data_IF_438532886432
#
_entry.id   IF_438532886432
#
_cell.length_a   1.000
_cell.length_b   1.000
_cell.length_c   1.000
_cell.angle_alpha   90.00
_cell.angle_beta   90.00
_cell.angle_gamma   90.00
#
_symmetry.space_group_name_H-M   'P 1'
#
loop_
_entity.id
_entity.type
_entity.pdbx_description
1 polymer ?
#
# COMPACT_ATOMS: atom_id res chain seq x y z
N UNK A 1 -14.10 27.56 6.11
CA UNK A 1 -15.55 27.46 5.87
C UNK A 1 -15.55 26.70 4.71
N UNK A 2 -16.30 25.44 5.28
CA UNK A 2 -16.40 24.72 4.42
C UNK A 2 -18.05 24.56 3.78
N UNK A 3 -18.03 25.42 2.64
CA UNK A 3 -19.28 25.90 1.73
C UNK A 3 -19.86 24.51 1.05
N UNK A 4 -21.35 24.09 1.51
CA UNK A 4 -21.25 22.95 0.46
C UNK A 4 -22.14 23.34 -0.93
N UNK A 5 -22.11 22.55 -1.57
CA UNK A 5 -21.87 22.15 -2.95
C UNK A 5 -23.35 22.85 -3.11
N UNK A 6 -23.74 24.23 -3.80
CA UNK A 6 -25.31 25.10 -3.75
C UNK A 6 -25.74 25.66 -5.19
N UNK A 7 -26.85 25.94 -5.10
CA UNK A 7 -27.23 25.95 -6.85
C UNK A 7 -27.74 27.72 -6.50
N UNK A 8 -27.60 28.23 -4.86
CA UNK A 8 -27.61 29.89 -5.12
C UNK A 8 -26.66 30.69 -5.86
N UNK A 9 -26.79 31.66 -6.33
CA UNK A 9 -26.36 32.73 -7.34
C UNK A 9 -25.31 33.15 -6.00
N UNK A 10 -24.99 33.60 -5.38
CA UNK A 10 -24.53 34.69 -4.35
C UNK A 10 -24.31 33.61 -2.84
N UNK A 11 -23.03 34.43 -2.43
CA UNK A 11 -23.12 33.60 -0.65
C UNK A 11 -22.92 34.63 -0.13
N UNK A 12 -23.25 34.92 1.30
CA UNK A 12 -23.31 36.31 1.93
C UNK A 12 -22.36 35.47 3.03
N UNK A 13 -21.25 36.20 3.28
CA UNK A 13 -20.45 36.53 4.50
C UNK A 13 -20.44 37.69 5.63
N UNK A 14 -20.49 36.97 7.15
CA UNK A 14 -20.56 37.64 7.97
C UNK A 14 -19.12 37.81 8.50
N UNK A 15 -18.63 38.68 9.01
CA UNK A 15 -17.23 38.36 9.70
C UNK A 15 -18.19 40.00 10.70
N UNK A 16 -18.22 39.48 12.00
CA UNK A 16 -18.30 39.84 13.19
C UNK A 16 -17.12 41.06 13.56
N UNK A 17 -16.92 42.22 13.35
CA UNK A 17 -16.32 42.89 13.63
C UNK A 17 -16.42 44.84 14.34
N UNK A 18 -15.85 44.81 14.95
CA UNK A 18 -16.40 46.39 15.88
C UNK A 18 -15.92 47.49 15.29
N UNK A 19 -14.85 47.61 13.84
CA UNK A 19 -14.80 48.01 13.01
C UNK A 19 -15.31 47.92 11.46
N UNK A 20 -16.18 48.44 10.64
CA UNK A 20 -16.50 47.58 9.75
C UNK A 20 -15.06 47.29 8.47
N UNK A 21 -14.91 46.22 8.14
CA UNK A 21 -13.46 46.08 7.36
C UNK A 21 -13.94 46.10 5.81
N UNK A 22 -12.83 47.16 5.63
CA UNK A 22 -12.73 46.96 4.11
C UNK A 22 -12.65 45.62 2.88
N UNK A 23 -13.06 45.16 2.05
CA UNK A 23 -13.32 44.03 1.15
C UNK A 23 -12.27 44.84 0.22
N UNK A 24 -10.70 43.96 0.13
CA UNK A 24 -9.34 44.38 -0.70
C UNK A 24 -9.89 43.66 -1.99
N UNK A 25 -9.95 42.37 -1.61
CA UNK A 25 -9.85 41.36 -2.87
C UNK A 25 -10.64 39.97 -2.84
N UNK A 26 -11.59 39.56 -3.65
CA UNK A 26 -12.31 37.87 -3.52
C UNK A 26 -11.71 37.44 -4.98
N UNK A 27 -11.76 36.10 -4.27
CA UNK A 27 -10.92 34.90 -5.28
C UNK A 27 -12.10 33.72 -5.23
N UNK A 28 -13.16 33.12 -5.81
CA UNK A 28 -13.46 31.85 -5.72
C UNK A 28 -12.55 30.78 -6.93
N UNK A 29 -12.10 30.16 -6.35
CA UNK A 29 -11.83 29.01 -7.71
C UNK A 29 -12.71 27.38 -7.13
N UNK A 30 -13.37 26.58 -7.80
CA UNK A 30 -13.46 25.38 -8.11
C UNK A 30 -12.65 24.56 -8.12
N UNK A 31 -11.75 23.79 -7.26
CA UNK A 31 -11.29 22.75 -7.92
C UNK A 31 -12.11 21.42 -7.62
N UNK A 32 -12.80 21.06 -8.95
CA UNK A 32 -13.37 20.11 -9.00
C UNK A 32 -12.73 19.06 -9.31
N UNK A 33 -12.45 18.44 -7.89
CA UNK A 33 -11.52 16.82 -8.11
C UNK A 33 -12.55 15.77 -8.81
N UNK A 34 -12.90 15.34 -10.06
CA UNK A 34 -13.58 14.21 -10.30
C UNK A 34 -13.51 13.32 -9.09
N UNK A 35 -14.45 12.95 -8.51
CA UNK A 35 -14.66 11.83 -7.19
C UNK A 35 -13.87 10.20 -8.81
N UNK A 36 -13.20 10.02 -8.40
CA UNK A 36 -12.33 8.92 -8.96
C UNK A 36 -13.61 7.35 -8.16
N UNK A 37 -13.82 6.05 -9.12
CA UNK A 37 -14.18 5.45 -8.95
C UNK A 37 -13.84 4.86 -7.39
N UNK A 38 -14.81 4.34 -6.24
CA UNK A 38 -14.36 3.36 -5.03
C UNK A 38 -15.22 2.33 -5.06
N UNK A 39 -14.32 1.66 -4.07
CA UNK A 39 -15.35 0.29 -3.84
C UNK A 39 -14.96 0.01 -2.36
N UNK A 40 -16.01 -0.55 -1.76
CA UNK A 40 -15.93 -1.22 -0.17
C UNK A 40 -15.60 -2.49 -0.45
N UNK A 41 -14.21 -2.61 0.72
CA UNK A 41 -13.71 -4.35 0.80
C UNK A 41 -14.85 -4.84 1.82
N UNK A 42 -15.05 -6.01 1.62
CA UNK A 42 -15.90 -7.01 2.21
C UNK A 42 -14.39 -7.40 3.46
N UNK A 43 -15.07 -7.20 4.89
CA UNK A 43 -14.76 -7.57 6.00
C UNK A 43 -15.00 -9.12 6.06
N UNK A 44 -14.04 -9.91 6.71
CA UNK A 44 -13.79 -10.97 6.59
C UNK A 44 -13.94 -11.73 8.07
N UNK A 45 -13.25 -10.54 9.02
CA UNK A 45 -13.39 -10.57 10.59
C UNK A 45 -12.95 -9.53 11.47
N UNK A 46 -13.69 -8.99 12.17
CA UNK A 46 -13.38 -7.77 12.69
C UNK A 46 -13.21 -8.35 14.27
N UNK A 47 -12.51 -7.43 15.36
CA UNK A 47 -12.85 -7.74 16.79
C UNK A 47 -12.33 -6.61 17.22
N UNK A 48 -12.78 -6.07 18.72
CA UNK A 48 -12.90 -4.94 19.55
C UNK A 48 -12.26 -5.18 21.04
N UNK A 49 -10.91 -5.20 21.06
CA UNK A 49 -10.33 -5.07 22.45
C UNK A 49 -9.92 -3.95 23.58
N UNK A 50 -10.30 -4.24 24.78
CA UNK A 50 -10.01 -3.03 25.44
C UNK A 50 -8.85 -3.14 26.33
N UNK A 51 -7.84 -2.63 25.67
CA UNK A 51 -6.40 -2.78 26.66
C UNK A 51 -6.06 -1.73 27.76
N UNK A 52 -6.79 -2.04 29.05
CA UNK A 52 -6.83 -1.41 30.13
C UNK A 52 -5.50 -0.70 30.64
N UNK A 53 -4.03 -1.38 30.13
CA UNK A 53 -2.89 -1.63 30.89
C UNK A 53 -2.69 -0.35 29.97
N UNK A 54 -2.69 -0.22 28.83
CA UNK A 54 -2.01 0.67 27.38
C UNK A 54 -3.34 2.12 27.38
N UNK A 55 -4.17 1.86 28.25
CA UNK A 55 -5.60 3.00 28.26
C UNK A 55 -5.92 2.87 26.72
N UNK A 56 -6.12 1.90 25.86
CA UNK A 56 -6.44 1.94 24.42
C UNK A 56 -7.34 1.15 23.96
N UNK A 57 -8.30 1.38 23.00
CA UNK A 57 -8.96 0.26 22.47
C UNK A 57 -8.50 -0.20 21.30
N UNK A 58 -8.20 -1.16 20.89
CA UNK A 58 -7.24 -2.03 19.32
C UNK A 58 -8.36 -2.78 18.72
N UNK A 59 -8.79 -2.02 17.71
CA UNK A 59 -9.70 -3.12 16.19
C UNK A 59 -8.58 -3.58 15.60
N UNK A 60 -8.68 -4.58 15.58
CA UNK A 60 -8.63 -5.54 14.40
C UNK A 60 -9.32 -5.78 13.31
N UNK A 61 -8.99 -5.43 12.24
CA UNK A 61 -10.20 -5.77 11.02
C UNK A 61 -9.47 -6.52 9.68
N UNK A 62 -9.74 -8.12 9.46
CA UNK A 62 -9.27 -8.94 8.26
C UNK A 62 -9.98 -8.55 7.35
N UNK A 63 -9.65 -8.23 6.21
CA UNK A 63 -10.62 -8.19 4.91
C UNK A 63 -10.39 -9.92 4.30
N UNK A 64 -10.78 -9.94 2.99
CA UNK A 64 -11.19 -11.56 2.21
C UNK A 64 -9.92 -11.52 1.40
N UNK A 65 -9.40 -10.21 0.97
CA UNK A 65 -8.34 -10.40 0.21
C UNK A 65 -6.93 -8.96 0.67
N UNK A 66 -5.82 -9.24 0.23
CA UNK A 66 -5.14 -8.36 0.05
C UNK A 66 -5.65 -7.50 -1.14
N UNK A 67 -5.84 -6.32 -0.32
CA UNK A 67 -6.45 -4.86 -1.40
C UNK A 67 -5.66 -3.46 -1.54
N UNK A 68 -5.97 -3.06 -2.38
CA UNK A 68 -5.20 -1.57 -2.14
C UNK A 68 -5.95 -0.88 -1.19
N UNK A 69 -5.53 -0.13 0.09
CA UNK A 69 -6.72 0.18 0.32
C UNK A 69 -6.05 1.87 0.94
N UNK A 70 -7.19 2.81 0.78
CA UNK A 70 -6.50 4.35 0.78
C UNK A 70 -7.63 5.28 1.55
N UNK A 71 -8.99 4.47 2.22
CA UNK A 71 -9.57 5.38 3.05
C UNK A 71 -10.43 4.20 3.93
N UNK A 72 -10.40 4.25 5.13
CA UNK A 72 -11.21 4.25 6.01
C UNK A 72 -11.99 5.04 6.84
N UNK A 73 -13.75 4.16 7.67
CA UNK A 73 -13.99 5.29 8.38
C UNK A 73 -14.81 4.16 9.43
N UNK A 74 -14.58 4.86 10.45
CA UNK A 74 -15.02 4.20 11.96
C UNK A 74 -16.40 5.06 12.10
N UNK A 75 -17.27 4.45 12.82
CA UNK A 75 -18.52 4.96 13.13
C UNK A 75 -18.83 4.48 14.27
N UNK A 76 -19.16 5.59 15.42
CA UNK A 76 -18.94 5.56 16.83
C UNK A 76 -20.67 5.49 17.02
N UNK A 77 -20.90 5.32 17.97
CA UNK A 77 -22.64 4.99 18.60
C UNK A 77 -22.72 5.81 19.43
N UNK A 78 -21.88 6.40 20.37
CA UNK A 78 -21.91 6.90 21.96
C UNK A 78 -22.93 8.36 21.37
N UNK A 79 -23.51 8.45 22.15
CA UNK A 79 -24.32 10.19 22.01
C UNK A 79 -23.48 10.73 22.58
N UNK A 80 -22.60 10.91 23.52
CA UNK A 80 -21.54 12.05 24.21
C UNK A 80 -20.33 12.82 23.18
N UNK A 81 -19.85 13.80 23.47
CA UNK A 81 -18.84 13.93 22.39
C UNK A 81 -17.76 13.52 23.49
N UNK A 82 -16.97 13.14 22.14
CA UNK A 82 -15.64 12.63 22.18
C UNK A 82 -14.82 13.39 21.31
N UNK A 83 -13.41 12.99 21.68
CA UNK A 83 -12.45 13.28 20.96
C UNK A 83 -11.28 12.60 21.50
N UNK A 84 -11.12 11.64 20.52
CA UNK A 84 -9.69 10.60 20.65
C UNK A 84 -8.33 10.30 19.63
N UNK A 85 -7.35 10.14 19.76
CA UNK A 85 -6.57 10.25 19.00
C UNK A 85 -6.81 8.88 18.42
N UNK A 86 -6.46 8.49 17.14
CA UNK A 86 -6.43 7.04 16.60
C UNK A 86 -5.18 7.05 15.33
N UNK A 87 -4.69 5.83 15.68
CA UNK A 87 -3.60 5.19 14.97
C UNK A 87 -3.96 4.02 13.82
N UNK A 88 -3.92 4.32 12.98
CA UNK A 88 -4.44 3.44 11.49
C UNK A 88 -3.06 2.58 11.59
N UNK A 89 -3.15 1.25 11.50
CA UNK A 89 -1.59 0.45 10.94
C UNK A 89 -2.26 -0.86 9.93
N UNK A 90 -1.48 -1.40 9.35
CA UNK A 90 -1.48 -2.49 8.37
C UNK A 90 -0.17 -3.46 8.84
N UNK A 91 -0.69 -4.91 8.68
CA UNK A 91 0.21 -5.48 8.81
C UNK A 91 1.85 -5.88 7.39
N UNK A 92 2.67 -5.10 7.83
CA UNK A 92 3.53 -5.41 6.41
C UNK A 92 4.02 -6.70 6.35
N UNK A 93 4.57 -7.36 7.50
CA UNK A 93 5.01 -8.58 7.09
C UNK A 93 5.17 -9.34 8.81
N UNK A 94 5.07 -10.58 8.72
CA UNK A 94 5.07 -11.71 9.68
C UNK A 94 5.87 -12.40 9.24
N UNK A 95 6.84 -13.08 11.13
CA UNK A 95 8.12 -14.09 10.81
C UNK A 95 8.12 -14.89 11.67
N UNK A 96 8.23 -16.08 11.70
CA UNK A 96 8.11 -17.55 12.74
C UNK A 96 9.56 -17.75 13.27
N UNK A 97 8.92 -17.59 14.15
CA UNK A 97 10.48 -17.71 15.30
C UNK A 97 9.93 -18.83 15.84
N UNK A 98 11.68 -19.40 16.72
CA UNK A 98 11.33 -20.69 17.65
C UNK A 98 9.73 -21.16 18.72
N UNK A 99 9.96 -19.84 18.97
CA UNK A 99 8.45 -19.71 19.73
C UNK A 99 7.26 -19.38 19.07
N UNK A 100 7.55 -18.17 18.89
CA UNK A 100 6.39 -17.52 18.37
C UNK A 100 6.52 -16.77 16.95
N UNK A 101 4.79 -16.62 16.59
CA UNK A 101 4.79 -15.77 15.03
C UNK A 101 5.10 -14.31 15.71
N UNK A 102 5.77 -13.61 15.20
CA UNK A 102 6.22 -12.03 15.12
C UNK A 102 5.33 -11.31 13.95
N UNK A 103 4.58 -10.17 14.15
CA UNK A 103 3.62 -9.32 13.19
C UNK A 103 4.20 -7.99 13.20
N UNK A 104 4.58 -7.58 11.95
CA UNK A 104 5.52 -6.17 11.70
C UNK A 104 4.05 -5.13 11.02
N UNK A 105 3.65 -4.38 12.00
CA UNK A 105 3.34 -3.50 11.61
C UNK A 105 3.62 -1.61 11.45
N UNK A 106 3.45 -1.30 10.32
CA UNK A 106 3.44 0.04 9.96
C UNK A 106 2.48 0.75 9.67
N UNK A 107 2.35 1.82 9.81
CA UNK A 107 1.65 3.30 9.90
C UNK A 107 0.78 3.75 8.77
N UNK A 108 -0.44 3.39 8.48
CA UNK A 108 -0.97 4.07 7.31
C UNK A 108 -1.41 5.13 7.47
N UNK A 109 -2.43 5.43 8.97
CA UNK A 109 -2.77 6.95 8.88
C UNK A 109 -2.60 7.30 10.37
N UNK A 110 -2.97 8.31 10.84
CA UNK A 110 -2.86 8.93 12.44
C UNK A 110 -4.01 10.28 12.11
N UNK A 111 -4.63 9.98 13.22
CA UNK A 111 -5.96 11.44 13.32
C UNK A 111 -6.66 11.49 14.68
N UNK A 112 -8.04 12.22 14.40
CA UNK A 112 -8.49 11.80 15.67
C UNK A 112 -10.09 11.30 15.65
N UNK A 113 -10.51 10.45 15.90
CA UNK A 113 -12.16 10.51 16.41
C UNK A 113 -12.88 11.04 16.88
N UNK A 114 -13.95 12.16 16.20
CA UNK A 114 -14.47 13.03 17.34
C UNK A 114 -15.88 13.46 16.72
N UNK A 115 -16.70 13.73 17.63
CA UNK A 115 -18.10 13.55 17.28
C UNK A 115 -18.45 14.53 16.33
N UNK A 116 -17.98 15.78 15.93
CA UNK A 116 -17.86 16.64 15.08
C UNK A 116 -18.21 16.55 13.42
N UNK A 117 -16.98 15.63 13.36
CA UNK A 117 -17.08 15.24 11.91
C UNK A 117 -16.92 13.59 11.57
N UNK A 118 -17.24 12.97 10.60
CA UNK A 118 -17.91 11.76 9.58
C UNK A 118 -16.82 10.57 10.28
N UNK A 119 -15.50 11.11 10.66
CA UNK A 119 -14.49 10.13 11.51
C UNK A 119 -13.76 9.66 10.58
N UNK A 120 -13.71 9.82 8.91
CA UNK A 120 -12.80 9.01 8.05
C UNK A 120 -11.57 9.55 7.65
N UNK A 121 -10.78 8.60 7.58
CA UNK A 121 -9.12 8.41 7.33
C UNK A 121 -8.97 8.26 5.72
N UNK A 122 -8.21 9.10 5.67
CA UNK A 122 -7.80 8.76 3.75
C UNK A 122 -5.89 8.97 4.19
N UNK A 123 -5.69 8.24 3.22
CA UNK A 123 -4.11 8.03 2.83
C UNK A 123 -3.92 7.26 1.63
N UNK A 124 -2.47 7.28 1.22
CA UNK A 124 -1.77 6.97 0.43
C UNK A 124 -2.34 5.37 -0.11
N UNK A 125 -2.85 5.02 -1.30
CA UNK A 125 -2.88 3.72 -1.49
C UNK A 125 -2.25 2.55 -1.04
N UNK A 126 -2.42 1.32 -0.11
CA UNK A 126 -1.58 0.61 0.20
C UNK A 126 -2.31 -0.49 0.54
N UNK A 127 -1.40 -1.40 -0.08
CA UNK A 127 -1.99 -3.30 0.06
C UNK A 127 -1.75 -3.97 1.18
N UNK A 128 -3.32 -3.94 1.74
CA UNK A 128 -3.26 -4.13 2.95
C UNK A 128 -4.34 -5.53 2.64
N UNK A 129 -4.39 -6.55 3.69
CA UNK A 129 -5.22 -7.83 4.65
C UNK A 129 -5.81 -7.35 5.63
N UNK A 130 -4.93 -6.69 6.21
CA UNK A 130 -4.89 -6.73 8.01
C UNK A 130 -4.62 -5.64 8.72
N UNK A 131 -5.63 -5.15 8.75
CA UNK A 131 -5.35 -3.87 9.77
C UNK A 131 -5.87 -3.99 10.95
N UNK A 132 -4.86 -2.79 12.15
CA UNK A 132 -5.25 -2.50 13.24
C UNK A 132 -5.81 -1.10 13.17
N UNK A 133 -6.47 -0.74 14.11
CA UNK A 133 -6.77 0.56 14.50
C UNK A 133 -6.49 0.77 16.05
N UNK A 134 -5.70 1.54 16.76
CA UNK A 134 -5.39 1.59 17.59
C UNK A 134 -6.06 3.58 18.46
N UNK A 135 -7.23 2.95 18.67
CA UNK A 135 -7.93 4.52 19.96
C UNK A 135 -7.25 4.83 20.97
N UNK A 136 -6.68 5.60 21.43
CA UNK A 136 -6.00 6.04 22.44
C UNK A 136 -7.13 7.17 23.32
N UNK A 137 -7.80 6.39 24.56
CA UNK A 137 -8.61 6.51 25.47
C UNK A 137 -8.48 7.69 26.64
N UNK A 138 -6.90 7.15 26.84
CA UNK A 138 -6.62 8.02 28.25
C UNK A 138 -7.67 7.58 29.29
N UNK A 139 -7.87 8.63 30.09
CA UNK A 139 -8.85 7.82 31.04
C UNK A 139 -10.37 8.00 30.83
N UNK A 140 -10.51 8.04 29.75
CA UNK A 140 -12.21 7.90 29.30
C UNK A 140 -12.96 6.34 28.87
N UNK A 141 -13.58 6.33 29.13
CA UNK A 141 -14.29 5.16 28.94
C UNK A 141 -14.12 4.89 27.18
N UNK A 142 -14.14 3.30 27.31
CA UNK A 142 -13.88 3.03 25.80
C UNK A 142 -14.96 3.35 24.80
N UNK A 143 -14.66 3.58 23.41
CA UNK A 143 -16.04 3.95 22.52
C UNK A 143 -16.74 3.22 22.04
N UNK A 144 -18.00 3.16 21.74
CA UNK A 144 -18.72 2.08 21.20
C UNK A 144 -18.74 2.44 19.63
N UNK A 145 -17.90 1.16 19.28
CA UNK A 145 -17.88 1.24 17.51
C UNK A 145 -19.11 0.44 16.47
N UNK A 146 -19.96 0.82 16.21
CA UNK A 146 -21.02 0.04 15.64
C UNK A 146 -20.59 -0.40 14.73
N UNK A 147 -19.56 0.10 13.46
CA UNK A 147 -19.08 -0.09 12.16
C UNK A 147 -18.06 0.48 11.78
N UNK A 148 -16.90 -0.36 10.53
CA UNK A 148 -16.03 -0.16 9.86
C UNK A 148 -16.05 -0.28 8.92
N UNK A 149 -16.32 0.87 7.92
CA UNK A 149 -15.61 0.58 6.31
C UNK A 149 -14.73 0.79 5.74
N UNK A 150 -14.06 -0.19 5.13
CA UNK A 150 -12.92 0.17 4.53
C UNK A 150 -12.82 -0.38 2.78
N UNK A 151 -12.34 1.09 2.46
CA UNK A 151 -12.49 1.69 0.80
C UNK A 151 -11.22 2.03 -0.12
N UNK A 152 -11.04 1.40 -0.83
CA UNK A 152 -10.14 1.70 -2.20
C UNK A 152 -10.64 2.51 -3.47
N UNK A 153 -9.59 2.99 -3.76
CA UNK A 153 -9.94 3.53 -5.35
C UNK A 153 -10.16 1.91 -6.51
N UNK A 154 -10.76 2.54 -7.50
CA UNK A 154 -10.76 1.08 -8.38
C UNK A 154 -10.01 1.46 -9.44
N UNK A 155 -9.24 0.58 -9.48
CA UNK A 155 -8.25 0.58 -10.75
C UNK A 155 -8.82 -0.01 -12.24
N UNK A 156 -8.61 0.59 -13.29
CA UNK A 156 -9.19 0.42 -14.74
C UNK A 156 -8.09 0.27 -15.22
N UNK A 157 -7.87 -0.66 -16.05
CA UNK A 157 -6.90 -1.10 -17.13
C UNK A 157 -7.64 -0.86 -18.93
N UNK A 158 -7.46 -0.42 -19.80
CA UNK A 158 -7.87 -0.30 -20.63
C UNK A 158 -6.67 -1.00 -21.90
N UNK A 159 -7.47 -1.54 -22.55
CA UNK A 159 -6.30 -1.78 -23.83
C UNK A 159 -7.39 -1.95 -25.24
N UNK A 160 -6.47 -1.89 -26.54
CA UNK A 160 -7.40 -1.43 -27.91
C UNK A 160 -6.89 -2.78 -28.13
N UNK A 161 -7.94 -3.99 -28.74
CA UNK A 161 -7.87 -5.11 -29.31
C UNK A 161 -7.87 -4.76 -30.74
N UNK A 162 -6.68 -5.60 -31.77
CA UNK A 162 -6.80 -4.85 -32.99
C UNK A 162 -6.94 -6.59 -33.98
N UNK A 163 -6.13 -6.90 -33.84
CA UNK A 163 -6.02 -8.58 -34.13
C UNK A 163 -7.09 -9.44 -33.47
N UNK A 164 -7.72 -10.15 -34.00
CA UNK A 164 -8.60 -11.51 -33.08
C UNK A 164 -7.36 -12.53 -32.93
N UNK A 165 -7.09 -12.48 -31.65
CA UNK A 165 -6.08 -12.98 -31.14
C UNK A 165 -6.33 -13.29 -29.38
N UNK A 166 -5.47 -14.25 -28.81
CA UNK A 166 -5.78 -14.50 -27.46
C UNK A 166 -4.68 -13.75 -26.50
N UNK A 167 -5.49 -13.02 -25.54
CA UNK A 167 -4.63 -11.81 -25.01
C UNK A 167 -4.09 -12.30 -23.90
N UNK A 168 -3.01 -11.92 -23.25
CA UNK A 168 -2.55 -12.08 -22.42
C UNK A 168 -2.47 -11.15 -20.94
N UNK A 169 -2.96 -10.94 -19.59
CA UNK A 169 -2.66 -10.17 -18.85
C UNK A 169 -1.38 -10.79 -18.30
N UNK A 170 -0.20 -10.39 -18.08
CA UNK A 170 0.82 -10.51 -17.26
C UNK A 170 1.18 -9.52 -16.38
N UNK A 171 1.32 -9.81 -15.01
CA UNK A 171 1.73 -9.23 -13.88
C UNK A 171 3.05 -9.56 -12.73
N UNK A 172 3.63 -8.34 -12.53
CA UNK A 172 4.34 -9.30 -11.36
C UNK A 172 6.14 -9.15 -11.12
N UNK A 173 6.15 -8.67 -12.58
CA UNK A 173 7.43 -8.00 -13.38
C UNK A 173 8.00 -6.91 -12.57
N UNK A 174 8.68 -6.70 -11.11
CA UNK A 174 9.08 -5.47 -11.03
C UNK A 174 9.96 -4.86 -11.34
N UNK A 175 10.58 -5.20 -12.95
CA UNK A 175 11.61 -4.69 -13.66
C UNK A 175 11.09 -3.92 -14.68
N UNK A 176 9.53 -4.51 -15.13
CA UNK A 176 8.64 -4.07 -16.58
C UNK A 176 9.08 -2.69 -16.86
N UNK A 177 9.27 -2.11 -17.85
CA UNK A 177 9.36 -0.47 -17.86
C UNK A 177 7.42 -0.89 -18.02
N UNK A 178 7.08 0.80 -17.72
CA UNK A 178 5.67 0.79 -18.51
C UNK A 178 5.99 0.98 -20.42
N UNK A 179 4.77 0.34 -20.70
CA UNK A 179 5.01 0.78 -22.63
C UNK A 179 4.42 1.88 -22.79
N UNK A 180 4.99 2.68 -23.65
CA UNK A 180 4.72 3.90 -24.38
C UNK A 180 3.76 3.67 -25.74
N UNK A 181 2.18 3.74 -25.24
CA UNK A 181 1.00 3.44 -26.20
C UNK A 181 0.40 5.00 -26.32
N UNK A 182 0.32 4.77 -28.12
CA UNK A 182 -0.28 5.93 -28.64
C UNK A 182 -2.03 6.53 -27.61
N UNK A 183 -2.63 5.46 -26.95
CA UNK A 183 -3.66 5.43 -26.37
C UNK A 183 -3.91 6.59 -25.37
N UNK A 184 -2.42 6.80 -24.95
CA UNK A 184 -2.47 7.75 -23.74
C UNK A 184 -2.58 9.36 -23.80
N UNK A 185 -1.88 9.51 -25.46
CA UNK A 185 -1.91 10.87 -25.76
C UNK A 185 -3.48 11.44 -26.34
N UNK A 186 -4.52 10.66 -26.23
CA UNK A 186 -6.13 10.45 -26.74
C UNK A 186 -7.16 9.87 -25.89
N UNK A 187 -6.54 10.06 -24.47
CA UNK A 187 -7.98 9.61 -23.77
C UNK A 187 -8.75 10.44 -23.43
N UNK A 188 -9.19 11.46 -23.99
CA UNK A 188 -10.59 12.16 -24.27
C UNK A 188 -11.28 11.40 -25.44
N UNK A 189 -10.74 10.78 -26.18
CA UNK A 189 -11.45 9.82 -27.15
C UNK A 189 -11.51 8.51 -26.66
N UNK A 190 -11.85 7.88 -25.47
CA UNK A 190 -11.73 6.60 -25.19
C UNK A 190 -13.38 6.71 -25.20
N UNK A 191 -14.01 5.87 -25.50
CA UNK A 191 -15.34 5.69 -25.17
C UNK A 191 -16.00 5.87 -24.15
N UNK A 192 -16.95 6.11 -23.31
CA UNK A 192 -17.19 5.85 -21.93
C UNK A 192 -17.99 4.84 -21.49
N UNK A 193 -18.45 3.80 -22.93
CA UNK A 193 -18.54 2.48 -22.71
C UNK A 193 -17.61 1.69 -23.26
N UNK A 194 -16.66 1.41 -22.39
CA UNK A 194 -15.82 0.38 -23.09
C UNK A 194 -16.45 -0.74 -22.44
N UNK A 195 -16.35 -1.82 -23.26
CA UNK A 195 -16.78 -3.31 -23.56
C UNK A 195 -15.67 -4.15 -22.52
N UNK A 196 -16.72 -4.37 -21.02
CA UNK A 196 -16.35 -5.29 -19.67
C UNK A 196 -15.69 -6.07 -19.85
N UNK A 197 -14.57 -6.38 -20.21
CA UNK A 197 -13.47 -8.06 -20.29
C UNK A 197 -13.42 -8.52 -18.32
N UNK A 198 -13.78 -9.50 -18.83
CA UNK A 198 -13.42 -10.85 -17.38
C UNK A 198 -11.94 -11.73 -17.91
N UNK A 199 -10.93 -11.88 -17.19
CA UNK A 199 -9.69 -12.13 -16.91
C UNK A 199 -10.35 -14.20 -16.20
N UNK A 200 -9.52 -14.62 -17.68
CA UNK A 200 -10.01 -16.09 -17.63
C UNK A 200 -8.99 -16.71 -16.57
N UNK A 201 -8.53 -17.56 -15.53
CA UNK A 201 -8.01 -18.61 -14.51
C UNK A 201 -6.44 -18.07 -14.65
N UNK A 202 -6.33 -17.69 -13.46
CA UNK A 202 -4.95 -17.16 -13.52
C UNK A 202 -3.79 -18.79 -13.33
N UNK A 203 -2.64 -18.21 -13.85
CA UNK A 203 -1.87 -19.27 -14.18
C UNK A 203 -0.55 -19.02 -13.71
N UNK A 204 0.31 -19.19 -12.62
CA UNK A 204 1.69 -19.11 -12.68
C UNK A 204 2.67 -19.36 -13.20
N UNK A 205 3.71 -18.53 -14.31
CA UNK A 205 4.46 -18.48 -15.03
C UNK A 205 6.36 -19.37 -14.63
N UNK A 206 5.61 -19.50 -13.83
CA UNK A 206 7.15 -19.99 -13.15
C UNK A 206 7.99 -19.03 -13.03
N UNK A 207 9.47 -19.09 -12.33
CA UNK A 207 10.38 -18.03 -12.19
C UNK A 207 11.41 -19.07 -13.80
N UNK A 208 11.50 -18.08 -14.39
CA UNK A 208 12.76 -18.39 -15.69
C UNK A 208 13.76 -18.51 -14.76
N UNK A 209 14.38 -19.86 -14.58
CA UNK A 209 15.19 -20.34 -13.65
C UNK A 209 16.64 -19.47 -14.72
N UNK A 210 16.78 -18.40 -14.16
CA UNK A 210 18.45 -18.00 -14.71
C UNK A 210 19.13 -19.32 -14.23
N UNK A 211 19.57 -19.88 -15.58
CA UNK A 211 20.76 -20.61 -15.14
C UNK A 211 21.76 -20.29 -14.71
N UNK A 212 22.06 -20.48 -13.47
CA UNK A 212 22.77 -20.36 -12.45
C UNK A 212 24.17 -20.57 -12.99
N UNK A 213 24.73 -20.32 -13.67
CA UNK A 213 26.11 -20.47 -14.02
C UNK A 213 26.86 -20.92 -12.80
N UNK A 214 26.71 -21.67 -12.66
CA UNK A 214 28.09 -22.21 -11.50
C UNK A 214 29.20 -21.33 -11.66
N UNK A 215 30.15 -20.60 -10.80
CA UNK A 215 31.33 -19.85 -10.89
C UNK A 215 32.32 -20.95 -11.31
N UNK A 216 33.39 -21.06 -11.96
CA UNK A 216 34.11 -22.29 -11.83
C UNK A 216 34.96 -22.28 -11.09
N UNK A 217 35.22 -21.64 -10.13
CA UNK A 217 35.62 -22.07 -8.54
C UNK A 217 34.57 -22.98 -7.80
N UNK A 218 33.35 -23.38 -8.10
CA UNK A 218 32.24 -24.17 -7.21
C UNK A 218 32.58 -25.45 -7.90
N UNK A 219 33.28 -25.68 -8.96
CA UNK A 219 33.61 -27.31 -9.44
C UNK A 219 35.08 -27.65 -8.80
N UNK A 220 34.85 -28.75 -8.39
CA UNK A 220 35.93 -29.68 -7.34
C UNK A 220 37.25 -29.95 -8.03
N UNK A 221 36.57 -30.27 -9.18
CA UNK A 221 37.57 -30.62 -10.21
C UNK A 221 38.82 -29.60 -10.52
N UNK A 222 38.28 -27.87 -10.82
CA UNK A 222 38.88 -27.00 -10.82
C UNK A 222 39.92 -26.54 -9.87
N UNK A 223 39.10 -26.74 -8.48
CA UNK A 223 40.13 -26.83 -7.50
C UNK A 223 41.47 -27.65 -7.38
N UNK A 224 40.84 -28.61 -7.61
CA UNK A 224 42.31 -29.85 -7.43
C UNK A 224 43.14 -29.76 -9.17
N UNK A 225 42.69 -29.16 -9.93
CA UNK A 225 43.76 -28.96 -10.96
C UNK A 225 44.62 -27.51 -10.02
N UNK A 226 44.02 -26.54 -9.62
CA UNK A 226 44.91 -25.46 -9.14
C UNK A 226 46.09 -25.89 -8.09
N UNK A 227 45.24 -26.75 -6.91
CA UNK A 227 46.30 -27.43 -6.14
C UNK A 227 46.94 -28.25 -6.29
N UNK A 228 46.68 -28.96 -7.63
CA UNK A 228 48.15 -29.56 -8.06
C UNK A 228 49.23 -28.81 -8.92
N UNK A 229 49.06 -27.53 -9.69
CA UNK A 229 49.61 -26.68 -10.35
C UNK A 229 50.14 -25.66 -9.21
N UNK A 230 49.90 -25.35 -8.01
CA UNK A 230 50.05 -25.14 -6.92
C UNK A 230 51.70 -25.75 -5.91
N UNK A 231 51.44 -27.06 -6.20
CA UNK A 231 52.32 -27.89 -5.86
C UNK A 231 53.16 -28.22 -6.33
N UNK A 232 53.21 -28.29 -7.97
CA UNK A 232 53.94 -28.41 -8.99
C UNK A 232 54.85 -27.70 -8.62
N UNK A 233 53.92 -25.76 -8.57
CA UNK A 233 55.10 -25.25 -8.44
C UNK A 233 55.84 -24.56 -7.67
N UNK A 234 55.36 -24.88 -6.39
CA UNK A 234 56.33 -24.67 -4.88
C UNK A 234 57.25 -26.02 -5.17
N UNK A 235 57.40 -26.94 -5.20
CA UNK A 235 58.55 -28.45 -5.65
C UNK A 235 59.57 -27.92 -6.59
N UNK A 236 58.80 -27.47 -7.50
CA UNK A 236 59.97 -26.40 -8.67
C UNK A 236 61.10 -25.37 -8.05
N UNK A 237 59.86 -24.22 -7.75
CA UNK A 237 60.84 -23.36 -6.82
C UNK A 237 61.93 -24.17 -5.51
N UNK A 238 61.50 -24.85 -4.87
CA UNK A 238 62.52 -25.92 -3.92
C UNK A 238 63.68 -25.74 -4.22
N UNK A 239 63.04 -26.81 -5.49
CA UNK A 239 64.29 -27.81 -6.73
C UNK A 239 64.89 -26.27 -7.34
N UNK A 240 64.75 -25.34 -7.71
CA UNK A 240 65.27 -23.83 -8.37
C UNK A 240 66.19 -23.62 -7.37
N UNK A 241 66.02 -23.24 -6.06
CA UNK A 241 66.51 -22.96 -4.65
C UNK A 241 67.25 -23.79 -4.59
N UNK A 242 67.72 -24.87 -4.29
CA UNK A 242 68.05 -25.98 -4.05
C UNK A 242 69.50 -26.38 -5.40
N UNK A 243 69.47 -25.86 -5.86
CA UNK A 243 70.40 -26.14 -7.86
C UNK A 243 71.01 -24.86 -7.71
N UNK A 244 70.43 -23.66 -7.14
CA UNK A 244 71.63 -22.27 -6.61
C UNK A 244 72.28 -22.44 -5.89
N UNK A 245 73.08 -23.39 -5.21
CA UNK A 245 74.39 -23.64 -4.34
C UNK A 245 74.82 -24.68 -4.97
N UNK A 246 75.80 -24.72 -5.79
CA UNK A 246 77.40 -25.38 -6.21
C UNK A 246 77.77 -24.45 -7.00
#
# INVERSE_FOLDING_TARGET
LNIPDSKYRYYRVFIEARIKPDLIHADIGQNVIAKGLSTDYAIRKSGLVNNKQLKQSEMEVELKWPVPVDYIKIDVSDSIDYYRPVTIKYLADSFKTKKDWNYIYHTLASGVLNSLDSNGFKFNPTIAQKLKIEIHNADNQPLQINGIRVTGSVHQLLARFVPDATYYLVYGNKNASAPDYDLNYFADKIPESAGQLFVGEERNLGKHQQTETNPLFMDRRWLWGIMIVTVLLLVWFSFKMLRGKQ
#
